data_IF_987749053645
#
_entry.id   IF_987749053645
#
_cell.length_a   1.000
_cell.length_b   1.000
_cell.length_c   1.000
_cell.angle_alpha   90.00
_cell.angle_beta   90.00
_cell.angle_gamma   90.00
#
_symmetry.space_group_name_H-M   'P 1'
#
loop_
_entity.id
_entity.type
_entity.pdbx_description
1 polymer ?
#
# COMPACT_ATOMS: atom_id res chain seq x y z
N UNK A 1 7.41 -1.77 0.67
CA UNK A 1 6.91 -0.25 0.88
C UNK A 1 7.00 -0.16 1.96
N UNK A 2 7.53 0.59 2.90
CA UNK A 2 7.45 0.73 4.52
C UNK A 2 7.00 2.40 4.38
N UNK A 3 6.16 2.36 5.26
CA UNK A 3 5.02 3.53 6.06
C UNK A 3 5.09 3.49 7.58
N UNK A 4 4.94 4.20 8.27
CA UNK A 4 4.49 4.09 9.60
C UNK A 4 2.59 4.23 9.77
N UNK A 5 2.23 3.40 10.91
CA UNK A 5 0.97 3.56 11.00
C UNK A 5 -0.23 4.69 11.08
N UNK A 6 -1.34 4.38 10.71
CA UNK A 6 -2.00 5.49 9.78
C UNK A 6 -1.35 6.53 9.10
N UNK A 7 -0.29 5.41 8.10
CA UNK A 7 -0.28 6.37 6.53
C UNK A 7 -1.19 6.09 5.47
N UNK A 8 -1.37 7.10 4.81
CA UNK A 8 -1.69 6.52 4.06
C UNK A 8 -1.35 6.63 2.03
N UNK A 9 -1.47 5.34 1.75
CA UNK A 9 -0.68 5.33 0.58
C UNK A 9 -2.03 5.00 -0.18
N UNK A 10 -1.13 6.11 -1.63
CA UNK A 10 -1.94 6.33 -2.86
C UNK A 10 -1.61 5.57 -3.73
N UNK A 11 -2.46 5.86 -5.04
CA UNK A 11 -1.74 5.15 -6.62
C UNK A 11 -1.94 3.26 -6.45
N UNK A 12 -2.69 3.02 -5.76
CA UNK A 12 -2.87 1.55 -5.17
C UNK A 12 -2.73 0.47 -6.90
N UNK A 13 -2.08 -0.31 -6.80
CA UNK A 13 -2.16 -1.38 -8.01
C UNK A 13 -2.36 -2.91 -7.26
N UNK A 14 -3.45 -3.74 -7.81
CA UNK A 14 -3.60 -5.10 -7.02
C UNK A 14 -3.11 -6.56 -7.81
N UNK A 15 -1.99 -5.91 -8.35
CA UNK A 15 -1.59 -7.02 -9.15
C UNK A 15 -1.75 -8.76 -8.38
N UNK A 16 -2.16 -9.00 -7.28
CA UNK A 16 -2.21 -9.90 -6.84
C UNK A 16 -2.65 -10.09 -5.20
N UNK A 17 -3.17 -10.79 -4.50
CA UNK A 17 -4.22 -10.63 -3.27
C UNK A 17 -3.37 -10.78 -2.18
N UNK A 18 -2.20 -11.40 -2.26
CA UNK A 18 -1.40 -11.15 -1.20
C UNK A 18 -0.28 -9.97 -1.27
N UNK A 19 -0.05 -9.31 -2.07
CA UNK A 19 0.95 -7.74 -2.57
C UNK A 19 0.34 -6.87 -2.89
N UNK A 20 -0.35 -5.96 -2.40
CA UNK A 20 -0.48 -4.76 -3.62
C UNK A 20 0.72 -3.83 -3.63
N UNK A 21 0.49 -2.95 -4.78
CA UNK A 21 1.77 -2.06 -5.38
C UNK A 21 1.15 -0.77 -4.43
N UNK A 22 1.65 0.25 -4.32
CA UNK A 22 1.34 1.47 -3.80
C UNK A 22 2.48 2.51 -3.96
N UNK A 23 1.95 4.12 -3.62
CA UNK A 23 2.68 4.74 -3.51
C UNK A 23 2.51 6.21 -2.30
N UNK A 24 3.62 6.25 -1.11
CA UNK A 24 3.65 6.61 -0.26
C UNK A 24 4.84 7.49 -0.32
N UNK A 25 4.86 8.55 0.19
CA UNK A 25 6.07 9.76 0.54
C UNK A 25 6.89 10.07 -0.67
N UNK A 26 6.64 9.58 -1.71
CA UNK A 26 7.50 9.65 -2.80
C UNK A 26 8.38 8.42 -3.27
N UNK A 27 7.90 7.28 -2.68
CA UNK A 27 8.01 6.45 -2.89
C UNK A 27 7.21 5.58 -3.45
N UNK A 28 7.62 3.91 -3.85
CA UNK A 28 6.65 3.00 -4.60
C UNK A 28 6.98 1.65 -3.88
N UNK A 29 6.36 1.27 -4.19
CA UNK A 29 6.69 -0.73 -3.91
C UNK A 29 5.72 -1.55 -3.59
N UNK A 30 6.34 -2.73 -3.69
CA UNK A 30 4.96 -3.75 -3.03
C UNK A 30 5.28 -4.04 -1.79
N UNK A 31 4.06 -4.21 -1.11
CA UNK A 31 3.79 -4.29 0.22
C UNK A 31 2.84 -5.66 0.50
N UNK A 32 2.73 -6.25 1.84
CA UNK A 32 1.48 -7.39 1.89
C UNK A 32 0.25 -6.63 2.37
N UNK A 33 -0.91 -6.93 1.47
CA UNK A 33 -2.25 -6.63 1.30
C UNK A 33 -2.70 -6.36 3.27
N UNK A 34 -2.18 -6.96 3.90
CA UNK A 34 -3.24 -7.62 5.30
C UNK A 34 -3.05 -6.10 6.33
N UNK A 35 -1.93 -4.80 5.67
CA UNK A 35 -0.85 -4.36 6.23
C UNK A 35 -2.11 -2.58 5.91
N UNK A 36 -2.55 -2.75 5.35
CA UNK A 36 -3.55 -1.61 5.08
C UNK A 36 -4.93 -2.15 4.97
N UNK A 37 -5.62 -1.24 4.93
CA UNK A 37 -7.66 -1.09 5.12
C UNK A 37 -7.87 -0.33 3.61
N UNK A 38 -8.69 -0.53 2.53
CA UNK A 38 -9.47 0.70 2.21
C UNK A 38 -10.83 1.15 2.95
N UNK A 39 -10.39 2.66 2.82
CA UNK A 39 -11.26 3.49 3.24
C UNK A 39 -12.09 3.56 2.41
N UNK A 40 -13.58 2.64 2.37
CA UNK A 40 -14.77 3.26 1.68
C UNK A 40 -15.44 4.63 1.99
#
# INVERSE_FOLDING_TARGET
>A
LSFPENATVTNLEFPDEDWWFGHYGGHSGLFPANYVKLDE
#
